data_IF_920431970621
#
_entry.id   IF_920431970621
#
_cell.length_a   1.000
_cell.length_b   1.000
_cell.length_c   1.000
_cell.angle_alpha   90.00
_cell.angle_beta   90.00
_cell.angle_gamma   90.00
#
_symmetry.space_group_name_H-M   'P 1'
#
loop_
_entity.id
_entity.type
_entity.pdbx_description
1 polymer ?
#
# COMPACT_ATOMS: atom_id res chain seq x y z
N UNK A 1 -30.62 10.11 18.75
CA UNK A 1 -29.94 8.98 18.85
C UNK A 1 -28.90 8.68 18.98
N UNK A 2 -27.88 8.90 19.86
CA UNK A 2 -26.48 7.77 20.11
C UNK A 2 -26.74 6.69 20.67
N UNK A 3 -26.58 5.47 20.17
CA UNK A 3 -26.81 4.00 20.88
C UNK A 3 -26.09 4.15 21.67
N UNK A 4 -26.25 3.68 22.93
CA UNK A 4 -25.04 3.24 23.72
C UNK A 4 -24.38 1.81 23.28
N UNK A 5 -23.71 1.81 22.87
CA UNK A 5 -23.11 0.20 22.62
C UNK A 5 -22.26 -0.44 23.94
N UNK A 6 -22.91 -1.61 24.32
CA UNK A 6 -21.91 -2.00 25.28
C UNK A 6 -20.89 -2.34 25.05
N UNK A 7 -19.96 -2.52 25.70
CA UNK A 7 -18.03 -2.87 25.77
C UNK A 7 -18.14 -4.19 24.48
N UNK A 8 -19.14 -5.23 24.38
CA UNK A 8 -18.68 -5.50 23.64
C UNK A 8 -18.41 -5.73 22.42
N UNK A 9 -20.15 -4.72 22.10
CA UNK A 9 -20.22 -4.41 20.71
C UNK A 9 -19.04 -3.25 19.96
N UNK A 10 -18.55 -2.17 21.15
CA UNK A 10 -17.45 -1.85 21.05
C UNK A 10 -15.94 -2.26 20.75
N UNK A 11 -15.81 -3.28 21.30
CA UNK A 11 -14.61 -4.04 20.71
C UNK A 11 -15.04 -4.54 19.49
N UNK A 12 -16.04 -5.37 18.94
CA UNK A 12 -16.35 -5.48 17.95
C UNK A 12 -16.41 -4.60 16.77
N UNK A 13 -16.97 -3.49 17.03
CA UNK A 13 -16.92 -2.61 15.78
C UNK A 13 -15.50 -1.69 16.15
N UNK A 14 -14.31 -1.57 16.90
CA UNK A 14 -13.25 -1.69 16.69
C UNK A 14 -12.31 -2.67 15.59
N UNK A 15 -12.52 -3.88 16.32
CA UNK A 15 -11.86 -4.82 15.43
C UNK A 15 -12.13 -4.77 13.84
N UNK A 16 -13.81 -4.44 13.01
CA UNK A 16 -14.05 -4.21 12.25
C UNK A 16 -13.67 -3.24 11.45
N UNK A 17 -13.72 -1.82 12.22
CA UNK A 17 -12.87 -0.72 11.40
C UNK A 17 -11.42 -0.78 11.25
N UNK A 18 -10.74 -1.73 12.17
CA UNK A 18 -9.36 -1.96 11.89
C UNK A 18 -8.94 -2.95 10.75
N UNK A 19 -9.76 -3.73 10.04
CA UNK A 19 -9.93 -4.29 9.21
C UNK A 19 -10.12 -3.94 7.78
N UNK A 20 -11.35 -3.14 8.32
CA UNK A 20 -11.61 -2.21 6.81
C UNK A 20 -10.82 -1.13 6.46
N UNK A 21 -10.23 -0.83 7.30
CA UNK A 21 -8.72 0.43 7.00
C UNK A 21 -8.23 -0.27 6.92
N UNK A 22 -7.66 -1.48 7.07
CA UNK A 22 -6.47 -2.48 6.79
C UNK A 22 -6.39 -2.48 5.02
N UNK A 23 -7.91 -2.96 4.84
CA UNK A 23 -7.97 -2.87 3.28
C UNK A 23 -8.17 -1.54 2.38
N UNK A 24 -8.98 -1.08 3.05
CA UNK A 24 -8.89 0.71 1.96
C UNK A 24 -7.33 0.96 2.37
N UNK A 25 -6.27 1.06 3.16
CA UNK A 25 -4.67 0.98 2.59
C UNK A 25 -4.22 0.35 1.72
N UNK A 26 -4.13 -0.74 1.66
CA UNK A 26 -4.16 -2.40 0.49
C UNK A 26 -4.48 -1.41 -0.52
N UNK A 27 -5.55 -1.09 -0.96
CA UNK A 27 -6.24 -0.66 -2.35
C UNK A 27 -5.64 0.34 -2.27
N UNK A 28 -5.85 1.93 -1.50
CA UNK A 28 -4.81 2.89 -1.86
C UNK A 28 -3.40 2.86 -2.05
N UNK A 29 -2.60 1.74 -1.64
CA UNK A 29 -1.47 1.63 -2.13
C UNK A 29 -1.57 0.70 -3.68
N UNK A 30 -2.41 0.10 -4.15
CA UNK A 30 -2.58 -0.42 -4.94
C UNK A 30 -2.93 0.38 -6.45
N UNK A 31 -3.69 1.49 -6.11
CA UNK A 31 -3.88 2.56 -6.95
C UNK A 31 -2.45 3.50 -7.23
N UNK A 32 -2.02 3.60 -6.13
CA UNK A 32 -0.79 4.20 -6.43
C UNK A 32 0.25 3.74 -7.06
N UNK A 33 0.55 2.21 -6.69
CA UNK A 33 1.57 1.50 -7.80
C UNK A 33 0.96 1.43 -9.30
N UNK A 34 -0.35 1.37 -9.47
CA UNK A 34 -0.56 1.14 -10.24
C UNK A 34 -0.57 2.48 -11.17
N UNK A 35 -0.75 3.56 -11.02
CA UNK A 35 -0.38 4.79 -11.50
C UNK A 35 0.75 5.03 -11.91
N UNK A 36 1.93 5.10 -10.57
CA UNK A 36 3.04 5.06 -10.42
C UNK A 36 3.91 3.95 -11.89
N UNK A 37 3.70 2.66 -11.38
CA UNK A 37 4.59 1.94 -12.68
C UNK A 37 3.77 1.84 -13.96
N UNK A 38 2.42 2.13 -14.11
CA UNK A 38 2.25 1.84 -15.64
C UNK A 38 3.02 2.83 -16.80
N UNK A 39 3.00 4.43 -16.28
CA UNK A 39 3.90 5.21 -16.68
C UNK A 39 5.39 5.09 -16.50
N UNK A 40 5.85 4.47 -15.85
CA UNK A 40 6.98 3.82 -16.11
C UNK A 40 7.27 2.78 -16.81
N UNK A 41 6.43 1.73 -16.60
CA UNK A 41 6.68 0.47 -17.32
C UNK A 41 5.95 -0.11 -18.75
N UNK A 42 4.75 0.89 -19.29
CA UNK A 42 4.06 0.28 -20.29
C UNK A 42 3.65 1.33 -20.87
N UNK A 43 4.72 0.68 -22.12
CA UNK A 43 4.91 1.54 -23.48
C UNK A 43 3.55 1.21 -24.56
N UNK A 44 2.98 0.13 -24.46
CA UNK A 44 2.35 0.15 -26.12
C UNK A 44 1.23 -0.53 -25.33
N UNK A 45 -0.19 -0.22 -26.02
CA UNK A 45 -1.20 -0.20 -25.61
C UNK A 45 -1.51 -1.95 -26.23
N UNK A 46 -1.46 -3.35 -25.63
CA UNK A 46 -1.91 -4.63 -26.24
C UNK A 46 -3.37 -4.95 -25.60
N UNK A 47 -3.25 -6.02 -25.57
CA UNK A 47 -4.62 -6.98 -25.69
C UNK A 47 -3.67 -7.86 -24.54
N UNK A 48 -2.84 -8.05 -23.98
CA UNK A 48 -1.85 -8.60 -22.77
C UNK A 48 -0.57 -7.47 -22.83
N UNK A 49 -0.07 -7.75 -21.30
CA UNK A 49 1.08 -7.44 -21.24
C UNK A 49 1.97 -8.36 -21.66
N UNK A 50 3.39 -7.83 -21.98
CA UNK A 50 4.43 -8.69 -22.85
C UNK A 50 5.05 -8.77 -21.76
N UNK A 51 6.12 -9.79 -21.68
CA UNK A 51 7.05 -10.18 -20.81
C UNK A 51 7.81 -9.50 -20.57
N UNK A 52 8.26 -8.05 -21.26
CA UNK A 52 8.96 -7.05 -20.55
C UNK A 52 8.52 -6.28 -19.99
N UNK A 53 6.90 -5.66 -20.14
CA UNK A 53 6.14 -5.02 -18.89
C UNK A 53 5.77 -6.02 -17.90
N UNK A 54 5.79 -7.42 -17.88
CA UNK A 54 5.40 -7.89 -16.83
C UNK A 54 6.52 -8.11 -15.19
N UNK A 55 7.80 -8.24 -15.95
CA UNK A 55 9.20 -7.71 -15.22
C UNK A 55 9.44 -6.42 -14.88
N UNK A 56 8.98 -5.45 -15.80
CA UNK A 56 9.01 -4.16 -15.15
C UNK A 56 8.00 -3.24 -14.08
N UNK A 57 6.66 -4.25 -14.24
CA UNK A 57 5.96 -3.79 -13.76
C UNK A 57 6.18 -4.65 -11.56
N UNK A 58 6.63 -5.53 -11.92
CA UNK A 58 7.34 -6.55 -10.55
C UNK A 58 8.29 -5.78 -10.36
N UNK A 59 9.64 -5.77 -10.86
CA UNK A 59 10.63 -4.99 -10.23
C UNK A 59 10.10 -3.59 -9.43
N UNK A 60 9.12 -2.77 -10.40
CA UNK A 60 8.58 -1.52 -10.07
C UNK A 60 7.93 -1.11 -8.62
N UNK A 61 7.26 -2.18 -8.77
CA UNK A 61 6.77 -2.18 -6.89
C UNK A 61 7.67 -2.71 -6.01
N UNK A 62 8.51 -3.50 -6.39
CA UNK A 62 9.39 -4.19 -5.24
C UNK A 62 10.71 -3.48 -5.04
N UNK A 63 10.92 -2.70 -6.18
CA UNK A 63 11.94 -1.10 -5.99
C UNK A 63 11.12 -0.48 -4.86
N UNK A 64 10.07 0.21 -5.00
CA UNK A 64 9.66 1.09 -4.56
C UNK A 64 9.29 0.99 -3.28
N UNK A 65 8.97 -0.42 -2.75
CA UNK A 65 9.10 -0.91 -1.41
C UNK A 65 10.68 -0.72 -0.65
N UNK A 66 11.29 -1.23 -1.70
CA UNK A 66 12.55 -1.05 -0.85
C UNK A 66 13.14 -0.17 -0.23
N UNK A 67 13.31 0.63 -2.12
CA UNK A 67 13.77 2.14 -1.21
C UNK A 67 12.85 2.83 -0.40
N UNK A 68 11.46 2.36 0.39
CA UNK A 68 10.58 3.39 1.10
C UNK A 68 11.30 2.58 1.92
N UNK A 69 11.04 1.51 2.47
CA UNK A 69 12.11 0.67 3.41
C UNK A 69 13.36 1.35 4.12
N UNK A 70 14.07 1.72 3.42
CA UNK A 70 15.38 1.86 3.25
C UNK A 70 15.22 3.40 3.94
N UNK A 71 13.95 4.37 3.47
CA UNK A 71 14.04 5.48 3.69
C UNK A 71 13.87 5.71 4.98
N UNK A 72 12.67 4.92 5.64
CA UNK A 72 11.73 4.63 7.03
C UNK A 72 12.78 4.26 8.07
N UNK A 73 13.62 3.12 7.58
CA UNK A 73 14.73 2.48 8.51
C UNK A 73 16.05 3.81 8.52
N UNK A 74 16.84 4.41 7.76
CA UNK A 74 17.29 5.92 8.18
C UNK A 74 17.03 6.69 8.97
N UNK A 75 15.45 7.27 8.59
CA UNK A 75 14.66 8.28 9.39
C UNK A 75 14.36 7.95 11.27
N UNK A 76 14.69 6.51 11.11
CA UNK A 76 14.55 6.28 12.60
C UNK A 76 15.79 6.42 13.31
N UNK A 77 16.68 5.43 12.78
CA UNK A 77 18.09 5.83 12.81
C UNK A 77 18.71 7.28 13.05
N UNK A 78 18.23 8.29 12.26
CA UNK A 78 18.38 9.94 12.21
C UNK A 78 17.69 10.31 13.91
N UNK A 79 16.49 9.81 13.91
CA UNK A 79 15.73 10.29 15.34
C UNK A 79 16.50 9.79 16.69
N UNK A 80 16.83 8.19 16.46
CA UNK A 80 17.51 7.68 17.69
C UNK A 80 18.61 8.27 18.58
N UNK A 81 19.45 9.11 17.19
CA UNK A 81 20.85 10.13 17.68
C UNK A 81 20.27 11.12 17.74
N UNK A 82 19.27 11.87 18.01
CA UNK A 82 18.72 13.34 18.54
C UNK A 82 18.76 13.34 19.97
#
# INVERSE_FOLDING_TARGET
MVKEFSEAEQRELSKFLENENAKAQIQRSIHTFTDLCWDKCVGKIGNKLDRSEEQCLSNCVERFLDTSLFIVNRLEEVKNKL
#
